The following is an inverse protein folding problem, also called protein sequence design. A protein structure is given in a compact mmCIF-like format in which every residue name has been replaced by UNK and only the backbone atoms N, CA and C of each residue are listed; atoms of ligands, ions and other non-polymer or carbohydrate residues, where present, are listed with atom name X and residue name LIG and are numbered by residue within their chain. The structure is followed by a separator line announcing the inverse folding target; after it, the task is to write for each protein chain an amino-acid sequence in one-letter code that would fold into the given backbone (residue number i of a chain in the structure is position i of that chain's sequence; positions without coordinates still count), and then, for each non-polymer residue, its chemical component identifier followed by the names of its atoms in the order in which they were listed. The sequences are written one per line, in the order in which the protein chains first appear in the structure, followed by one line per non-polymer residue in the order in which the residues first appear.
data_IF_336798391991
#
_entry.id   IF_336798391991
#
_cell.length_a   1.000
_cell.length_b   1.000
_cell.length_c   1.000
_cell.angle_alpha   90.00
_cell.angle_beta   90.00
_cell.angle_gamma   90.00
#
_symmetry.space_group_name_H-M   'P 1'
#
loop_
_entity.id
_entity.type
_entity.pdbx_description
1 polymer ?
#
# COMPACT_ATOMS: atom_id res chain seq x y z
N UNK A 1 61.16 18.96 22.69
CA UNK A 1 61.09 18.35 21.74
C UNK A 1 61.34 16.70 21.42
N UNK A 2 61.51 16.19 22.33
CA UNK A 2 61.15 14.64 22.11
C UNK A 2 59.69 14.11 22.89
N UNK A 3 58.87 14.73 23.96
CA UNK A 3 57.58 14.74 23.75
C UNK A 3 56.61 14.67 22.46
N UNK A 4 56.88 16.11 22.21
CA UNK A 4 55.86 16.42 20.38
C UNK A 4 56.33 15.27 19.52
N UNK A 5 57.70 15.07 19.11
CA UNK A 5 58.05 13.40 18.34
C UNK A 5 57.19 12.05 18.64
N UNK A 6 56.91 12.09 20.15
CA UNK A 6 55.86 10.61 20.42
C UNK A 6 54.45 11.13 20.24
N UNK A 7 54.60 12.33 20.52
CA UNK A 7 52.82 12.59 19.93
C UNK A 7 52.39 12.33 18.78
N UNK A 8 53.05 12.66 17.32
CA UNK A 8 53.12 12.77 16.30
C UNK A 8 52.99 11.58 15.73
N UNK A 9 54.15 10.71 16.14
CA UNK A 9 54.47 9.36 15.96
C UNK A 9 53.06 8.74 16.76
N UNK A 10 52.58 8.36 18.28
CA UNK A 10 50.75 7.93 18.19
C UNK A 10 50.27 8.59 17.46
N UNK A 11 49.72 9.87 16.55
CA UNK A 11 48.81 10.49 15.54
C UNK A 11 48.91 9.46 14.20
N UNK A 12 49.97 9.01 13.89
CA UNK A 12 50.82 8.54 12.85
C UNK A 12 50.19 6.97 12.67
N UNK A 13 50.16 6.42 13.78
CA UNK A 13 49.77 5.20 14.19
C UNK A 13 48.35 4.48 14.11
N UNK A 14 47.57 5.69 14.47
CA UNK A 14 45.99 6.05 14.60
C UNK A 14 45.23 5.76 13.17
N UNK A 15 46.36 6.53 12.17
CA UNK A 15 45.62 6.65 11.14
C UNK A 15 46.13 5.31 10.03
N UNK A 16 46.85 4.67 10.37
CA UNK A 16 46.96 3.21 9.86
C UNK A 16 45.81 1.78 10.25
N UNK A 17 45.19 2.12 11.16
CA UNK A 17 43.97 1.12 11.60
C UNK A 17 42.76 1.80 10.86
N UNK A 18 42.72 2.66 10.68
CA UNK A 18 41.37 3.04 9.41
C UNK A 18 40.91 2.26 8.70
N UNK A 19 40.58 1.32 8.77
CA UNK A 19 40.07 -0.04 7.62
C UNK A 19 38.70 1.00 7.38
N UNK A 20 38.65 1.09 5.93
CA UNK A 20 37.62 1.51 5.61
C UNK A 20 36.47 0.50 5.15
N UNK A 21 35.40 0.42 5.47
CA UNK A 21 34.08 -0.40 5.42
C UNK A 21 33.91 -0.85 4.15
N UNK A 22 33.62 -1.53 3.77
CA UNK A 22 33.97 -2.15 2.08
C UNK A 22 32.60 -2.10 1.92
N UNK A 23 32.16 -1.00 1.34
CA UNK A 23 30.82 -1.15 0.20
C UNK A 23 30.46 -2.14 -0.93
N UNK A 24 29.45 -2.63 -1.34
CA UNK A 24 29.22 -3.44 -2.36
C UNK A 24 27.52 -2.85 -2.82
N UNK A 25 27.40 -2.57 -4.03
CA UNK A 25 26.53 -2.45 -4.46
C UNK A 25 25.59 -3.83 -4.96
N UNK A 26 24.24 -3.60 -4.56
CA UNK A 26 23.63 -5.11 -4.30
C UNK A 26 21.93 -4.69 -5.26
N UNK A 27 22.45 -4.75 -6.39
CA UNK A 27 21.00 -5.03 -7.43
C UNK A 27 20.00 -5.82 -6.77
N UNK A 28 19.26 -5.38 -6.14
CA UNK A 28 17.96 -6.23 -5.40
C UNK A 28 16.83 -6.17 -5.83
N UNK A 29 16.86 -5.37 -7.42
CA UNK A 29 15.59 -5.37 -8.50
C UNK A 29 15.95 -6.83 -9.54
N UNK A 30 17.10 -6.81 -9.72
CA UNK A 30 17.91 -7.96 -10.68
C UNK A 30 17.81 -8.87 -9.79
N UNK A 31 18.00 -9.26 -8.37
CA UNK A 31 17.74 -10.77 -8.18
C UNK A 31 16.68 -10.82 -8.01
N UNK A 32 15.74 -10.08 -7.05
CA UNK A 32 14.34 -10.36 -7.45
C UNK A 32 13.27 -11.18 -8.66
N UNK A 33 13.86 -10.26 -9.72
CA UNK A 33 13.63 -10.88 -10.84
C UNK A 33 13.75 -11.94 -11.33
N UNK A 34 14.90 -12.60 -10.51
CA UNK A 34 15.54 -13.70 -11.35
C UNK A 34 14.95 -15.06 -10.30
N UNK A 35 14.40 -14.83 -9.49
CA UNK A 35 13.40 -15.47 -8.36
C UNK A 35 12.18 -16.29 -8.58
N UNK A 36 12.00 -16.84 -9.54
CA UNK A 36 10.98 -17.23 -9.73
C UNK A 36 9.59 -17.62 -8.69
N UNK A 37 10.04 -17.93 -7.65
CA UNK A 37 8.80 -17.87 -6.55
C UNK A 37 8.30 -16.56 -6.26
N UNK A 38 9.53 -15.14 -6.23
CA UNK A 38 8.89 -14.06 -6.10
C UNK A 38 8.15 -13.26 -7.40
N UNK A 39 8.62 -13.56 -8.28
CA UNK A 39 8.04 -13.13 -9.54
C UNK A 39 6.34 -13.93 -9.19
N UNK A 40 5.74 -15.26 -9.45
CA UNK A 40 4.65 -15.67 -8.76
C UNK A 40 4.06 -15.14 -7.99
N UNK A 41 4.86 -14.79 -6.90
CA UNK A 41 3.96 -14.15 -5.78
C UNK A 41 3.49 -12.90 -5.97
N UNK A 42 4.27 -11.87 -6.92
CA UNK A 42 3.52 -10.60 -7.12
C UNK A 42 2.47 -10.91 -8.32
N UNK A 43 2.62 -12.04 -9.20
CA UNK A 43 1.89 -11.67 -10.47
C UNK A 43 0.46 -12.15 -9.57
N UNK A 44 0.06 -13.17 -8.31
CA UNK A 44 -1.08 -13.24 -7.72
C UNK A 44 -1.51 -12.36 -6.92
N UNK A 45 -0.65 -11.82 -5.99
CA UNK A 45 -0.84 -10.29 -5.78
C UNK A 45 -1.91 -9.55 -6.59
N UNK A 46 -1.07 -9.50 -7.74
CA UNK A 46 -1.17 -8.25 -8.62
C UNK A 46 -2.95 -8.81 -9.29
N UNK A 47 -3.21 -10.09 -9.39
CA UNK A 47 -4.65 -10.43 -9.88
C UNK A 47 -5.89 -10.65 -9.01
N UNK A 48 -5.32 -10.35 -7.21
CA UNK A 48 -6.07 -10.22 -6.54
C UNK A 48 -6.28 -8.68 -5.83
N UNK A 49 -5.28 -8.05 -6.28
CA UNK A 49 -5.31 -6.73 -6.46
C UNK A 49 -6.08 -5.97 -7.24
N UNK A 50 -6.40 -6.74 -8.44
CA UNK A 50 -7.27 -5.83 -9.46
C UNK A 50 -8.69 -6.83 -9.34
N UNK A 51 -8.52 -7.84 -8.59
CA UNK A 51 -10.11 -8.47 -8.30
C UNK A 51 -10.88 -7.76 -7.49
N UNK A 52 -10.48 -6.93 -6.11
CA UNK A 52 -10.41 -5.95 -5.27
C UNK A 52 -10.99 -4.59 -5.83
N UNK A 53 -9.98 -4.09 -6.63
CA UNK A 53 -10.53 -3.09 -7.27
C UNK A 53 -11.73 -3.34 -8.26
N UNK A 54 -11.83 -4.56 -9.06
CA UNK A 54 -13.15 -4.24 -9.44
C UNK A 54 -14.23 -4.42 -8.31
N UNK A 55 -14.23 -5.13 -7.57
CA UNK A 55 -15.26 -5.25 -6.51
C UNK A 55 -15.53 -3.78 -6.27
N UNK A 56 -14.74 -3.61 -5.66
CA UNK A 56 -15.21 -1.45 -5.38
C UNK A 56 -15.78 -1.21 -6.20
N UNK A 57 -15.58 -1.50 -7.68
CA UNK A 57 -15.46 -0.25 -8.79
C UNK A 57 -17.40 -0.97 -8.85
N UNK A 58 -17.65 -1.36 -8.90
CA UNK A 58 -19.05 -2.08 -9.25
C UNK A 58 -20.21 -1.65 -8.31
N UNK A 59 -19.15 -1.79 -6.74
CA UNK A 59 -20.36 -1.30 -5.92
C UNK A 59 -20.52 0.18 -5.64
N UNK A 60 -19.04 1.01 -6.16
CA UNK A 60 -19.21 2.02 -6.55
C UNK A 60 -20.10 2.70 -7.44
N UNK A 61 -20.00 1.94 -8.78
CA UNK A 61 -21.17 2.06 -10.18
C UNK A 61 -22.58 2.02 -9.17
N UNK A 62 -22.88 1.01 -8.61
CA UNK A 62 -24.52 1.00 -8.25
C UNK A 62 -24.58 1.92 -7.38
N UNK A 63 -23.96 2.80 -6.33
CA UNK A 63 -24.01 3.69 -5.50
C UNK A 63 -24.22 4.91 -6.30
N UNK A 64 -23.75 5.08 -7.38
CA UNK A 64 -23.89 6.53 -8.28
C UNK A 64 -24.87 5.91 -8.92
N UNK A 65 -25.42 5.02 -9.42
CA UNK A 65 -26.40 4.58 -10.20
C UNK A 65 -27.82 5.29 -9.16
N UNK A 66 -28.14 4.75 -8.03
CA UNK A 66 -28.56 5.08 -6.86
C UNK A 66 -29.23 6.75 -6.90
N UNK A 67 -27.89 7.16 -6.64
CA UNK A 67 -27.47 8.53 -6.83
C UNK A 67 -28.67 9.37 -7.85
N UNK A 68 -28.27 8.85 -9.05
CA UNK A 68 -28.29 9.80 -10.19
C UNK A 68 -29.88 9.52 -10.60
N UNK A 69 -30.42 8.02 -9.90
CA UNK A 69 -32.07 7.76 -10.25
C UNK A 69 -32.73 8.50 -9.29
N UNK A 70 -32.06 8.34 -7.82
CA UNK A 70 -32.63 9.67 -6.84
C UNK A 70 -32.72 11.41 -7.43
N UNK A 71 -31.52 11.95 -8.02
CA UNK A 71 -31.60 13.12 -8.75
C UNK A 71 -32.93 13.38 -9.49
N UNK A 72 -33.30 12.27 -10.50
CA UNK A 72 -33.74 12.35 -11.90
C UNK A 72 -35.49 12.21 -11.03
N UNK A 73 -35.55 12.02 -10.07
CA UNK A 73 -37.05 11.50 -9.26
C UNK A 73 -37.10 12.17 -8.25
N UNK A 74 -36.78 12.89 -7.01
CA UNK A 74 -36.33 13.69 -6.15
C UNK A 74 -37.64 14.61 -5.97
N UNK A 75 -37.97 15.42 -7.46
CA UNK A 75 -38.79 16.16 -6.67
C UNK A 75 -40.29 15.54 -7.43
N UNK A 76 -40.67 14.63 -7.60
CA UNK A 76 -41.64 13.89 -7.56
C UNK A 76 -42.04 12.83 -6.76
N UNK A 77 -41.00 12.88 -5.78
CA UNK A 77 -40.87 12.32 -4.00
C UNK A 77 -42.14 12.19 -3.75
N UNK A 78 -42.41 11.75 -2.57
CA UNK A 78 -42.68 12.17 -1.12
C UNK A 78 -41.86 12.11 -0.24
N UNK A 79 -41.32 12.91 1.16
CA UNK A 79 -40.63 12.99 1.93
C UNK A 79 -39.80 12.44 2.24
N UNK A 80 -41.25 11.17 2.69
CA UNK A 80 -40.48 9.69 3.49
C UNK A 80 -39.63 8.47 2.68
N UNK A 81 -40.50 8.97 1.39
CA UNK A 81 -39.38 8.29 0.31
C UNK A 81 -38.17 8.77 -0.25
N UNK A 82 -37.63 9.97 -0.47
CA UNK A 82 -36.72 10.97 -0.46
C UNK A 82 -35.61 10.17 0.90
N UNK A 83 -36.11 10.58 1.75
CA UNK A 83 -35.04 10.23 3.30
C UNK A 83 -34.86 8.45 2.88
N UNK A 84 -35.94 7.80 2.43
CA UNK A 84 -35.48 6.43 2.28
C UNK A 84 -34.55 6.45 1.50
N UNK A 85 -34.96 7.02 0.50
CA UNK A 85 -33.58 6.73 -0.78
C UNK A 85 -32.21 7.35 -0.79
N UNK A 86 -31.96 8.32 -0.01
CA UNK A 86 -31.25 8.74 0.68
C UNK A 86 -29.92 8.20 1.57
N UNK A 87 -30.94 7.32 2.30
CA UNK A 87 -30.48 6.30 3.62
C UNK A 87 -29.77 5.28 2.69
N UNK A 88 -30.70 4.60 1.72
CA UNK A 88 -30.22 3.73 0.69
C UNK A 88 -29.27 4.31 0.27
N UNK A 89 -28.80 5.33 -0.67
CA UNK A 89 -27.51 5.73 -0.98
C UNK A 89 -26.18 5.89 0.12
N UNK A 90 -26.93 6.38 0.85
CA UNK A 90 -25.12 6.70 2.10
C UNK A 90 -24.81 5.44 2.57
N UNK A 91 -26.27 4.42 2.89
CA UNK A 91 -25.63 2.94 3.12
C UNK A 91 -24.98 2.35 2.30
N UNK A 92 -24.62 2.35 1.11
CA UNK A 92 -24.16 2.01 -0.04
C UNK A 92 -23.17 2.75 0.37
N UNK A 93 -22.61 3.78 0.07
CA UNK A 93 -21.49 4.66 0.22
C UNK A 93 -20.47 3.95 1.15
N UNK A 94 -20.74 3.64 2.31
CA UNK A 94 -20.46 3.90 3.44
C UNK A 94 -19.88 2.15 3.00
N UNK A 95 -20.62 1.21 2.92
CA UNK A 95 -20.72 -0.13 2.19
C UNK A 95 -19.14 -0.06 1.78
N UNK A 96 -19.26 0.52 0.56
CA UNK A 96 -18.02 0.85 -0.46
C UNK A 96 -16.70 1.09 0.49
N UNK A 97 -16.85 2.41 0.94
CA UNK A 97 -15.77 2.43 2.08
C UNK A 97 -15.40 1.59 3.32
N UNK A 98 -16.18 0.60 3.45
CA UNK A 98 -16.07 -0.80 3.99
C UNK A 98 -15.11 -1.33 3.71
N UNK A 99 -15.59 -2.08 2.32
CA UNK A 99 -14.93 -2.85 1.69
C UNK A 99 -13.72 -2.13 0.95
N UNK A 100 -13.13 -1.24 0.69
CA UNK A 100 -11.70 -0.47 0.56
C UNK A 100 -11.32 -0.42 1.81
N UNK A 101 -11.64 -0.17 2.98
CA UNK A 101 -10.62 -0.37 4.29
C UNK A 101 -10.17 -2.06 4.77
N UNK A 102 -11.83 -2.81 4.15
CA UNK A 102 -11.09 -4.15 4.41
C UNK A 102 -10.33 -5.17 3.58
N UNK A 103 -9.93 -4.31 2.02
CA UNK A 103 -8.79 -4.95 1.31
C UNK A 103 -7.65 -4.13 1.48
N UNK A 104 -7.88 -2.40 1.50
CA UNK A 104 -6.38 -1.83 1.16
C UNK A 104 -6.23 -0.89 2.44
N UNK A 105 -6.62 -1.33 3.32
CA UNK A 105 -6.52 -0.88 4.66
C UNK A 105 -5.27 -0.96 5.31
N UNK A 106 -4.59 -0.36 6.36
CA UNK A 106 -3.04 -0.56 6.95
C UNK A 106 -3.15 -2.13 7.39
N UNK A 107 -4.75 -2.77 7.99
CA UNK A 107 -4.24 -4.13 8.54
C UNK A 107 -5.19 -4.61 7.30
N UNK A 108 -5.29 -4.28 5.86
CA UNK A 108 -6.52 -4.87 4.94
C UNK A 108 -5.74 -6.26 4.25
N UNK A 109 -6.80 -6.91 3.77
CA UNK A 109 -6.51 -8.36 3.16
C UNK A 109 -5.11 -8.27 2.47
N UNK A 110 -5.05 -7.40 1.66
CA UNK A 110 -4.05 -6.97 0.98
C UNK A 110 -2.44 -7.29 1.56
N UNK A 111 -2.83 -6.11 2.44
CA UNK A 111 -1.39 -6.17 3.17
C UNK A 111 -0.88 -7.24 4.17
N UNK A 112 -2.39 -7.96 5.04
CA UNK A 112 -1.97 -9.54 5.39
C UNK A 112 -1.31 -10.30 4.17
N UNK A 113 -1.68 -10.63 3.14
CA UNK A 113 -1.78 -11.16 1.96
C UNK A 113 0.46 -11.02 1.28
N UNK A 114 0.62 -9.37 1.15
CA UNK A 114 2.03 -9.29 1.37
C UNK A 114 2.82 -9.62 2.30
N UNK A 115 2.23 -9.50 3.45
CA UNK A 115 3.37 -10.30 4.68
C UNK A 115 3.17 -11.88 4.87
N UNK A 116 2.24 -13.07 3.94
CA UNK A 116 1.99 -13.79 4.03
C UNK A 116 3.09 -14.86 2.83
N UNK A 117 3.33 -13.81 1.95
CA UNK A 117 4.11 -14.22 0.21
C UNK A 117 5.67 -13.68 1.00
N UNK A 118 5.94 -12.84 1.15
CA UNK A 118 7.43 -11.90 1.53
C UNK A 118 7.93 -12.28 3.16
N UNK A 119 7.20 -13.10 4.49
CA UNK A 119 7.96 -12.72 5.41
C UNK A 119 7.82 -14.16 5.57
#
# INVERSE_FOLDING_TARGET
MKKSAIALLLLFAINLTANAQKFALIDMEYILKHIPAYEKANEQLDQISQKYQNEIEALTGQAQSLYKEYQSKAASLAEKQRTQREEEIVAKEKAVAELRRNYFGPEGKLFHLYLAFFM
#
